data_IF_517694521943
#
_entry.id   IF_517694521943
#
_cell.length_a   1.000
_cell.length_b   1.000
_cell.length_c   1.000
_cell.angle_alpha   90.00
_cell.angle_beta   90.00
_cell.angle_gamma   90.00
#
_symmetry.space_group_name_H-M   'P 1'
#
loop_
_entity.id
_entity.type
_entity.pdbx_description
1 polymer ?
#
# COMPACT_ATOMS: atom_id res chain seq x y z
N UNK A 1 -3.51 6.63 -1.39
CA UNK A 1 -2.27 5.82 -1.05
C UNK A 1 -0.62 6.10 -1.70
N UNK A 2 -0.99 5.34 -3.43
CA UNK A 2 0.04 5.85 -3.86
C UNK A 2 1.13 7.24 -4.38
N UNK A 3 0.09 8.22 -3.81
CA UNK A 3 0.70 9.83 -3.98
C UNK A 3 1.41 10.01 -2.19
N UNK A 4 1.36 8.92 -2.30
CA UNK A 4 1.94 9.26 -0.06
C UNK A 4 2.87 8.47 -0.03
N UNK A 5 3.12 7.19 -0.50
CA UNK A 5 4.14 6.43 -0.78
C UNK A 5 5.53 7.04 0.12
N UNK A 6 6.05 8.05 -0.70
CA UNK A 6 7.28 8.66 -0.36
C UNK A 6 7.38 8.67 1.14
N UNK A 7 6.12 9.16 1.84
CA UNK A 7 5.77 10.04 2.86
C UNK A 7 6.10 8.72 4.02
N UNK A 8 5.86 7.39 3.77
CA UNK A 8 5.65 6.27 4.36
C UNK A 8 7.03 5.85 4.67
N UNK A 9 7.61 5.65 3.71
CA UNK A 9 9.41 5.27 3.09
C UNK A 9 10.19 5.71 4.57
N UNK A 10 11.03 5.06 5.39
CA UNK A 10 11.69 6.19 6.12
C UNK A 10 12.86 6.02 5.52
N UNK A 11 13.61 5.11 4.21
CA UNK A 11 14.48 5.10 3.75
C UNK A 11 15.35 6.20 2.45
N UNK A 12 16.16 6.56 1.81
CA UNK A 12 16.50 7.55 0.78
C UNK A 12 16.40 6.32 0.07
N UNK A 13 15.29 6.25 -1.76
CA UNK A 13 15.19 4.73 -2.20
C UNK A 13 15.11 3.39 -1.80
N UNK A 14 13.84 3.36 -0.20
CA UNK A 14 13.45 2.23 0.22
C UNK A 14 12.57 1.92 -0.76
N UNK A 15 12.31 0.54 -1.09
CA UNK A 15 11.42 0.29 -2.32
C UNK A 15 9.62 -0.06 -1.71
N UNK A 16 10.42 -0.40 -0.06
CA UNK A 16 8.93 -0.88 0.33
C UNK A 16 8.66 0.21 1.68
N UNK A 17 6.93 0.21 1.97
CA UNK A 17 6.83 0.81 3.09
C UNK A 17 6.48 -0.95 4.01
N UNK A 18 6.59 -0.88 4.84
CA UNK A 18 6.44 -1.84 6.19
C UNK A 18 5.54 -1.32 7.13
N UNK A 19 4.58 -1.92 7.47
CA UNK A 19 3.24 -2.01 8.32
C UNK A 19 3.88 -0.75 9.93
N UNK A 20 5.08 -0.93 10.25
CA UNK A 20 5.52 0.11 11.46
C UNK A 20 5.05 1.47 10.95
N UNK A 21 6.44 1.74 9.54
CA UNK A 21 6.14 3.55 9.43
C UNK A 21 4.47 3.13 8.70
N UNK A 22 3.74 2.78 8.75
CA UNK A 22 2.79 3.05 8.33
C UNK A 22 1.70 3.53 9.70
N UNK A 23 1.82 2.39 10.73
CA UNK A 23 1.59 2.85 11.88
C UNK A 23 2.04 4.23 12.58
N UNK A 24 3.42 4.71 12.16
CA UNK A 24 3.74 5.39 12.43
C UNK A 24 3.16 6.51 12.38
N UNK A 25 3.07 6.64 11.04
CA UNK A 25 2.22 7.83 9.64
C UNK A 25 0.78 7.67 10.44
N UNK A 26 0.35 7.12 10.94
CA UNK A 26 -1.36 6.54 11.42
C UNK A 26 -1.38 7.11 13.06
N UNK A 27 0.22 7.74 13.54
CA UNK A 27 -0.02 8.23 14.89
C UNK A 27 0.08 6.73 16.13
N UNK A 28 -0.13 5.94 16.09
CA UNK A 28 -0.06 4.62 16.45
C UNK A 28 1.19 4.25 17.05
N UNK A 29 2.31 4.73 16.79
CA UNK A 29 4.05 4.35 16.94
C UNK A 29 4.39 5.68 17.33
N UNK A 30 5.45 5.54 18.53
CA UNK A 30 5.96 7.47 18.61
C UNK A 30 7.03 7.32 17.35
N UNK A 31 7.66 8.16 16.52
CA UNK A 31 7.97 8.83 15.66
C UNK A 31 8.47 10.48 15.34
N UNK A 32 10.00 10.26 14.77
CA UNK A 32 10.21 11.79 14.92
C UNK A 32 9.55 12.26 13.14
N UNK A 33 9.50 11.31 12.46
CA UNK A 33 9.17 11.95 11.26
C UNK A 33 8.25 12.61 10.89
N UNK A 34 7.65 13.48 10.24
CA UNK A 34 6.53 14.07 10.05
C UNK A 34 5.46 13.65 8.98
N UNK A 35 4.61 13.72 9.15
CA UNK A 35 3.52 13.30 7.97
C UNK A 35 2.31 14.43 7.33
N UNK A 36 1.88 14.35 6.04
CA UNK A 36 0.71 15.16 6.39
C UNK A 36 -0.46 14.93 6.54
N UNK A 37 -1.31 15.52 6.94
CA UNK A 37 -2.72 15.29 7.49
C UNK A 37 -3.24 14.13 6.68
N UNK A 38 -3.48 14.25 5.22
CA UNK A 38 -3.67 13.18 4.55
C UNK A 38 -3.04 11.88 4.57
N UNK A 39 -1.86 11.68 4.88
CA UNK A 39 -0.68 11.07 4.41
C UNK A 39 -1.28 9.89 5.77
N UNK A 40 -1.24 10.86 7.09
CA UNK A 40 -1.78 9.96 8.68
C UNK A 40 -3.39 9.57 7.90
N UNK A 41 -4.18 10.15 7.42
CA UNK A 41 -6.16 9.79 7.06
C UNK A 41 -5.51 8.98 6.27
N UNK A 42 -5.09 7.93 5.36
CA UNK A 42 -4.41 7.27 4.37
C UNK A 42 -4.20 6.09 5.35
N UNK A 43 -3.15 6.46 5.90
CA UNK A 43 -2.60 5.48 7.02
C UNK A 43 -3.37 4.55 7.85
N UNK A 44 -4.36 5.11 8.15
CA UNK A 44 -5.29 5.10 9.47
C UNK A 44 -6.39 3.89 9.00
N UNK A 45 -6.75 4.38 7.54
CA UNK A 45 -8.07 3.71 6.97
C UNK A 45 -7.34 2.41 5.92
N UNK A 46 -6.03 2.45 5.60
CA UNK A 46 -5.53 1.47 5.19
C UNK A 46 -5.29 0.43 6.53
N UNK A 47 -4.67 0.65 7.85
CA UNK A 47 -4.49 0.29 8.67
C UNK A 47 -6.19 -0.52 9.28
N UNK A 48 -6.95 0.14 9.54
CA UNK A 48 -8.70 -0.77 9.18
C UNK A 48 -8.98 -1.30 8.37
N UNK A 49 -8.24 -1.42 6.96
CA UNK A 49 -9.04 -2.35 6.14
C UNK A 49 -8.23 -3.64 6.14
N UNK A 50 -7.64 -4.43 7.21
CA UNK A 50 -7.02 -5.55 7.39
C UNK A 50 -7.12 -6.60 6.16
N UNK A 51 -7.99 -6.80 5.59
CA UNK A 51 -7.96 -7.75 4.39
C UNK A 51 -7.63 -7.04 3.26
N UNK A 52 -7.64 -5.49 2.99
CA UNK A 52 -6.95 -4.98 1.88
C UNK A 52 -5.63 -4.32 2.08
N UNK A 53 -4.83 -4.77 3.61
CA UNK A 53 -3.82 -4.72 3.86
C UNK A 53 -3.23 -5.86 3.88
N UNK A 54 -3.68 -6.81 3.81
CA UNK A 54 -3.28 -8.20 3.82
C UNK A 54 -2.78 -8.89 2.27
N UNK A 55 -3.59 -8.32 1.48
CA UNK A 55 -3.70 -8.60 0.17
C UNK A 55 -2.58 -7.48 -0.72
N UNK A 56 -1.91 -6.10 0.01
CA UNK A 56 -0.70 -5.55 -0.27
C UNK A 56 -0.06 -6.18 -0.03
N UNK A 57 0.36 -6.55 1.24
CA UNK A 57 1.43 -7.15 1.79
C UNK A 57 2.16 -8.15 0.86
N UNK A 58 1.32 -9.61 0.74
CA UNK A 58 1.17 -10.52 -0.66
C UNK A 58 1.72 -9.84 -1.99
N UNK A 59 0.91 -8.93 -2.18
CA UNK A 59 0.37 -8.25 -3.64
C UNK A 59 1.30 -9.26 -5.02
N UNK A 60 2.32 -9.05 -5.55
CA UNK A 60 3.06 -9.91 -6.36
C UNK A 60 4.40 -10.54 -5.92
N UNK A 61 4.93 -11.16 -6.70
CA UNK A 61 6.32 -11.61 -6.80
C UNK A 61 6.59 -13.31 -7.45
N UNK A 62 7.71 -13.55 -7.78
CA UNK A 62 8.65 -14.85 -7.89
C UNK A 62 8.21 -16.15 -7.74
N UNK A 63 6.85 -16.17 -6.63
CA UNK A 63 6.48 -17.53 -6.75
C UNK A 63 5.83 -18.41 -7.84
N UNK A 64 5.25 -19.47 -7.92
CA UNK A 64 5.18 -20.31 -9.02
C UNK A 64 3.85 -20.07 -9.31
N UNK A 65 2.79 -19.48 -7.98
CA UNK A 65 1.59 -18.68 -8.46
C UNK A 65 1.83 -17.07 -8.89
N UNK A 66 3.06 -16.50 -9.18
CA UNK A 66 2.63 -15.41 -9.56
C UNK A 66 2.60 -14.42 -8.07
N UNK A 67 2.06 -14.85 -6.54
CA UNK A 67 1.96 -13.92 -5.51
C UNK A 67 3.34 -13.76 -5.00
N UNK A 68 3.59 -12.38 -4.40
CA UNK A 68 4.61 -11.90 -3.05
C UNK A 68 5.00 -13.33 -1.70
N UNK A 69 5.40 -12.86 -1.08
CA UNK A 69 5.54 -12.88 0.56
C UNK A 69 4.50 -12.15 1.06
N UNK A 70 4.06 -12.99 2.26
CA UNK A 70 3.55 -11.99 3.55
C UNK A 70 4.69 -11.99 4.42
N UNK A 71 5.02 -10.40 4.27
CA UNK A 71 6.33 -10.29 4.91
C UNK A 71 6.08 -8.60 5.68
N UNK A 72 4.95 -8.25 5.51
CA UNK A 72 4.95 -7.28 6.25
C UNK A 72 5.02 -6.05 6.01
N UNK A 73 5.22 -5.80 4.44
CA UNK A 73 5.56 -4.88 3.66
C UNK A 73 4.97 -4.94 2.22
N UNK A 74 5.26 -3.52 1.54
CA UNK A 74 4.69 -3.80 0.32
C UNK A 74 5.27 -2.51 -0.76
N UNK A 75 5.62 -3.02 -1.71
CA UNK A 75 5.92 -1.79 -2.93
C UNK A 75 4.78 -1.02 -3.76
N UNK A 76 5.23 -0.39 -4.55
CA UNK A 76 4.60 0.07 -5.53
C UNK A 76 4.38 -1.02 -6.78
N UNK A 77 4.68 -1.70 -6.88
CA UNK A 77 3.80 -3.26 -7.70
C UNK A 77 3.40 -3.96 -6.73
N UNK A 78 3.46 -4.00 -5.59
CA UNK A 78 1.53 -4.69 -5.23
C UNK A 78 0.60 -3.83 -5.00
N UNK A 79 0.96 -2.09 -4.95
CA UNK A 79 -0.31 -1.49 -4.97
C UNK A 79 -0.83 -1.37 -6.66
N UNK A 80 0.03 -1.50 -7.55
CA UNK A 80 -0.28 -1.79 -9.11
C UNK A 80 -1.25 -2.83 -9.37
N UNK A 81 -0.35 -3.87 -8.69
CA UNK A 81 -1.25 -5.14 -8.97
C UNK A 81 -2.54 -5.20 -8.02
N UNK A 82 -2.74 -4.09 -7.49
CA UNK A 82 -4.08 -4.54 -6.15
C UNK A 82 -4.86 -3.33 -6.93
N UNK A 83 -4.63 -2.46 -7.74
CA UNK A 83 -5.25 -1.58 -8.06
C UNK A 83 -5.85 -1.67 -9.48
N UNK A 84 -5.60 -2.61 -10.22
CA UNK A 84 -5.34 -3.45 -11.40
C UNK A 84 -6.66 -5.07 -11.16
N UNK A 85 -6.40 -5.08 -10.42
CA UNK A 85 -7.97 -6.03 -9.88
C UNK A 85 -8.55 -5.57 -9.33
N UNK A 86 -8.57 -4.12 -8.79
CA UNK A 86 -10.07 -3.80 -8.51
C UNK A 86 -11.06 -3.53 -9.35
N UNK A 87 -12.44 -3.58 -9.27
CA UNK A 87 -13.16 -3.79 -10.48
C UNK A 87 -13.32 -2.32 -11.65
N UNK A 88 -12.97 -1.21 -10.88
CA UNK A 88 -12.96 0.01 -11.74
C UNK A 88 -12.17 0.23 -12.62
N UNK A 89 -12.20 -0.27 -13.69
CA UNK A 89 -12.32 0.07 -15.00
C UNK A 89 -13.58 -0.25 -15.74
N UNK A 90 -14.11 1.65 -16.00
CA UNK A 90 -15.52 1.58 -16.65
C UNK A 90 -14.91 0.71 -17.73
N UNK A 91 -15.80 -0.63 -18.07
CA UNK A 91 -15.59 -1.22 -19.81
C UNK A 91 -16.77 -0.44 -20.21
N UNK A 92 -16.21 0.33 -21.19
CA UNK A 92 -17.05 1.26 -22.12
C UNK A 92 -17.06 0.16 -22.96
N UNK A 93 -18.23 -0.37 -22.96
CA UNK A 93 -19.17 -1.03 -23.94
C UNK A 93 -19.26 -0.05 -25.27
N UNK A 94 -18.61 -0.25 -26.36
CA UNK A 94 -19.19 0.44 -27.71
C UNK A 94 -20.05 -0.24 -28.20
N UNK A 95 -21.37 -0.39 -27.96
CA UNK A 95 -22.81 -0.59 -29.00
C UNK A 95 -22.75 -0.42 -30.07
N UNK A 96 -22.74 -1.20 -31.08
CA UNK A 96 -22.32 -0.46 -32.78
C UNK A 96 -23.91 -1.77 -32.84
#
# INVERSE_FOLDING_TARGET
MKNHFNEYAAGAGDKYVNFNELKEAAGLLPTTRTFSTHASAVAKELLNRSRLLNELDIGVGFTWDGRGLQDQRFDHANLDSLINRLPNKPRIRFVS
#
